data_IF_367658527318
#
_entry.id   IF_367658527318
#
_cell.length_a   1.000
_cell.length_b   1.000
_cell.length_c   1.000
_cell.angle_alpha   90.00
_cell.angle_beta   90.00
_cell.angle_gamma   90.00
#
_symmetry.space_group_name_H-M   'P 1'
#
loop_
_entity.id
_entity.type
_entity.pdbx_description
1 polymer ?
#
# COMPACT_ATOMS: atom_id res chain seq x y z
N UNK A 1 2.71 24.02 14.90
CA UNK A 1 3.16 23.86 15.62
C UNK A 1 3.52 23.26 15.48
N UNK A 2 3.92 23.96 15.70
CA UNK A 2 4.53 23.65 15.96
C UNK A 2 5.18 23.02 15.78
N UNK A 3 5.30 22.90 15.40
CA UNK A 3 6.07 22.17 14.91
C UNK A 3 5.72 20.46 14.89
N UNK A 4 5.19 20.49 13.66
CA UNK A 4 5.66 19.44 13.40
C UNK A 4 4.48 18.74 14.29
N UNK A 5 3.81 19.39 15.18
CA UNK A 5 3.27 18.17 16.19
C UNK A 5 2.12 17.82 16.38
N UNK A 6 1.84 17.94 14.96
CA UNK A 6 0.41 16.66 15.01
C UNK A 6 0.93 15.33 14.98
N UNK A 7 -0.43 14.08 14.96
CA UNK A 7 0.36 12.78 15.24
C UNK A 7 0.50 12.24 13.99
N UNK A 8 1.51 10.91 13.60
CA UNK A 8 1.94 10.64 12.36
C UNK A 8 0.20 9.65 11.91
N UNK A 9 0.07 9.23 10.56
CA UNK A 9 -1.01 8.90 10.66
C UNK A 9 -0.99 7.31 11.27
N UNK A 10 -2.04 7.09 11.48
CA UNK A 10 -2.53 5.18 12.49
C UNK A 10 -2.18 4.33 10.83
N UNK A 11 -1.54 3.21 11.40
CA UNK A 11 -1.21 2.14 10.71
C UNK A 11 -2.57 1.80 9.46
N UNK A 12 -2.67 1.74 8.47
CA UNK A 12 -3.40 1.14 7.33
C UNK A 12 -3.96 -0.42 8.23
N UNK A 13 -5.53 -0.31 8.30
CA UNK A 13 -6.21 -1.76 9.07
C UNK A 13 -6.27 -2.80 7.78
N UNK A 14 -6.63 -2.85 6.55
CA UNK A 14 -7.60 -3.17 6.01
C UNK A 14 -6.92 -3.49 4.38
N UNK A 15 -5.64 -4.24 3.98
CA UNK A 15 -5.14 -4.10 2.55
C UNK A 15 -5.60 -5.28 2.13
N UNK A 16 -6.07 -4.86 1.24
CA UNK A 16 -7.23 -6.18 0.06
C UNK A 16 -6.64 -6.34 -1.22
N UNK A 17 -5.82 -6.92 -1.89
CA UNK A 17 -5.39 -7.10 -3.06
C UNK A 17 -5.36 -7.82 -4.00
N UNK A 18 -6.65 -7.75 -4.85
CA UNK A 18 -6.99 -8.74 -5.59
C UNK A 18 -6.96 -8.87 -7.21
N UNK A 19 -6.46 -9.93 -7.29
CA UNK A 19 -5.85 -10.23 -8.61
C UNK A 19 -6.37 -10.10 -9.80
N UNK A 20 -6.53 -9.72 -10.83
CA UNK A 20 -7.67 -9.80 -11.68
C UNK A 20 -7.26 -10.90 -12.59
N UNK A 21 -8.12 -12.37 -12.63
CA UNK A 21 -8.50 -13.24 -13.34
C UNK A 21 -8.51 -13.39 -14.99
N UNK A 22 -8.90 -12.38 -15.82
CA UNK A 22 -9.04 -12.11 -16.93
C UNK A 22 -7.36 -11.95 -16.99
N UNK A 23 -6.69 -11.25 -16.49
CA UNK A 23 -5.38 -10.69 -16.82
C UNK A 23 -4.76 -10.37 -15.25
N UNK A 24 -3.74 -11.74 -15.36
CA UNK A 24 -3.00 -11.32 -14.12
C UNK A 24 -1.71 -11.13 -13.62
N UNK A 25 -1.53 -10.01 -15.05
CA UNK A 25 -0.47 -8.79 -14.72
C UNK A 25 -1.13 -7.45 -13.89
N UNK A 26 -2.39 -7.28 -13.79
CA UNK A 26 -2.78 -6.54 -13.11
C UNK A 26 -3.71 -7.11 -11.38
N UNK A 27 -3.18 -5.83 -11.15
CA UNK A 27 -4.49 -6.20 -9.32
C UNK A 27 -4.94 -5.06 -9.13
N UNK A 28 -6.29 -5.11 -8.74
CA UNK A 28 -7.10 -3.86 -7.83
C UNK A 28 -5.98 -3.56 -6.17
N UNK A 29 -5.69 -3.05 -5.87
CA UNK A 29 -5.01 -2.60 -4.16
C UNK A 29 -5.89 -1.61 -3.59
N UNK A 30 -6.93 -2.05 -2.51
CA UNK A 30 -7.67 -1.47 -1.82
C UNK A 30 -7.60 -1.82 -0.25
N UNK A 31 -7.89 -0.28 0.50
CA UNK A 31 -7.61 -0.21 2.09
C UNK A 31 -8.38 0.78 2.18
N UNK A 32 -8.60 0.75 3.69
CA UNK A 32 -9.64 1.47 4.10
C UNK A 32 -8.67 3.23 4.50
N UNK A 33 -9.00 3.95 4.25
CA UNK A 33 -8.52 5.14 4.48
C UNK A 33 -8.13 5.45 6.16
N UNK A 34 -7.21 6.15 6.30
CA UNK A 34 -6.73 7.06 7.40
C UNK A 34 -7.14 8.55 7.45
N UNK A 35 -7.80 8.74 8.66
CA UNK A 35 -8.59 9.89 8.48
C UNK A 35 -7.35 11.03 8.71
N UNK A 36 -6.48 11.21 8.66
CA UNK A 36 -5.07 12.13 8.82
C UNK A 36 -4.06 11.75 7.83
N UNK A 37 -4.07 10.69 6.80
CA UNK A 37 -3.69 10.67 6.23
C UNK A 37 -3.91 11.79 4.82
N UNK A 38 -2.68 11.64 3.90
CA UNK A 38 -3.12 12.67 2.21
C UNK A 38 -2.65 11.48 1.58
N UNK A 39 -1.62 10.93 1.72
CA UNK A 39 -0.90 9.96 0.77
C UNK A 39 -0.51 8.63 1.48
N UNK A 40 -0.41 7.47 0.60
CA UNK A 40 -0.10 6.20 0.85
C UNK A 40 0.84 5.51 0.29
N UNK A 41 2.26 5.26 0.73
CA UNK A 41 3.00 4.25 -0.03
C UNK A 41 2.79 2.76 -0.05
N UNK A 42 2.59 2.46 -1.10
CA UNK A 42 2.39 0.66 -1.44
C UNK A 42 3.89 0.48 -1.59
N UNK A 43 3.64 -0.51 -1.24
CA UNK A 43 5.29 -1.42 -1.41
C UNK A 43 4.85 -2.89 -1.95
N UNK A 44 5.69 -3.15 -2.83
CA UNK A 44 5.33 -4.63 -3.83
C UNK A 44 6.99 -5.17 -3.63
N UNK A 45 6.89 -6.52 -3.93
CA UNK A 45 7.83 -7.41 -4.13
C UNK A 45 7.66 -8.57 -4.10
N UNK A 46 8.35 -9.65 -4.38
CA UNK A 46 8.75 -11.54 -4.24
C UNK A 46 8.92 -11.78 -3.27
N UNK A 47 9.00 -11.26 -2.44
CA UNK A 47 9.39 -11.75 -1.12
C UNK A 47 8.41 -10.95 0.05
N UNK A 48 8.57 -11.32 1.37
CA UNK A 48 7.64 -11.03 2.27
C UNK A 48 8.74 -9.96 2.82
N UNK A 49 10.04 -10.02 2.70
CA UNK A 49 10.87 -9.10 3.55
C UNK A 49 11.90 -8.41 2.43
N UNK A 50 11.19 -8.01 1.01
CA UNK A 50 11.86 -7.74 -0.11
C UNK A 50 10.71 -6.87 -0.81
N UNK A 51 10.88 -6.16 -0.14
CA UNK A 51 9.11 -4.95 -0.63
C UNK A 51 10.03 -3.78 -1.47
N UNK A 52 11.07 -4.40 -2.71
CA UNK A 52 11.63 -2.82 -2.81
C UNK A 52 11.26 -2.13 -3.87
N UNK A 53 9.78 -2.36 -4.39
CA UNK A 53 9.23 -1.00 -5.20
C UNK A 53 7.86 -0.53 -4.49
N UNK A 54 8.07 0.92 -4.65
CA UNK A 54 6.97 1.53 -3.71
C UNK A 54 6.69 2.46 -4.33
N UNK A 55 5.58 2.59 -4.48
CA UNK A 55 4.52 3.42 -5.43
C UNK A 55 3.62 4.31 -4.27
N UNK A 56 3.79 5.77 -4.62
CA UNK A 56 3.31 6.98 -3.81
C UNK A 56 1.91 6.79 -4.35
N UNK A 57 0.52 7.17 -3.68
CA UNK A 57 -0.68 7.73 -4.11
C UNK A 57 -1.29 8.46 -3.17
N UNK A 58 -1.75 9.43 -3.71
CA UNK A 58 -2.25 10.50 -3.11
C UNK A 58 -4.27 10.76 -3.18
N UNK A 59 -4.43 10.75 -1.83
CA UNK A 59 -5.35 11.16 -1.41
C UNK A 59 -6.66 9.96 -2.26
N UNK A 60 -6.51 9.00 -2.15
CA UNK A 60 -7.04 7.75 -2.77
C UNK A 60 -7.42 6.37 -1.93
N UNK A 61 -8.42 5.76 -2.15
CA UNK A 61 -8.32 4.31 -1.50
C UNK A 61 -8.00 2.97 -2.17
N UNK A 62 -7.82 3.41 -3.25
CA UNK A 62 -7.60 2.34 -3.98
C UNK A 62 -6.64 2.26 -5.29
N UNK A 63 -5.85 1.64 -5.45
CA UNK A 63 -5.21 1.55 -7.05
C UNK A 63 -4.57 0.80 -7.91
N UNK A 64 -4.94 0.37 -9.00
CA UNK A 64 -4.85 -0.39 -10.14
C UNK A 64 -3.73 -0.57 -10.41
N UNK A 65 -2.83 -1.61 -10.07
CA UNK A 65 -1.88 -2.37 -10.60
C UNK A 65 -1.48 -3.24 -11.68
N UNK A 66 -1.05 -2.69 -12.77
CA UNK A 66 -0.66 -3.34 -13.72
C UNK A 66 1.24 -4.04 -14.19
N UNK A 67 1.70 -4.21 -13.55
CA UNK A 67 2.84 -4.34 -13.47
C UNK A 67 3.68 -5.58 -12.95
N UNK A 68 2.55 -6.79 -13.01
CA UNK A 68 2.81 -7.86 -12.30
C UNK A 68 3.12 -9.07 -13.16
N UNK A 69 3.98 -10.09 -12.83
CA UNK A 69 4.17 -11.07 -13.83
C UNK A 69 3.13 -12.07 -13.19
N UNK A 70 2.22 -12.44 -14.80
CA UNK A 70 1.56 -13.10 -14.50
C UNK A 70 1.68 -14.48 -13.97
N UNK A 71 2.95 -15.12 -13.99
CA UNK A 71 3.47 -16.61 -13.51
C UNK A 71 4.02 -16.53 -11.90
N UNK A 72 3.99 -15.21 -10.99
CA UNK A 72 4.52 -15.10 -9.97
C UNK A 72 3.73 -14.59 -8.69
N UNK A 73 3.93 -15.38 -8.24
CA UNK A 73 3.02 -14.64 -6.39
C UNK A 73 3.87 -13.31 -6.04
N UNK A 74 2.80 -12.12 -5.59
CA UNK A 74 3.34 -10.84 -5.25
C UNK A 74 3.11 -10.65 -3.77
N UNK A 75 4.07 -9.63 -2.92
CA UNK A 75 3.47 -9.15 -1.46
C UNK A 75 3.18 -7.85 -1.52
N UNK A 76 2.42 -7.14 -0.73
CA UNK A 76 2.41 -6.20 -0.35
C UNK A 76 1.96 -5.82 0.71
N UNK A 77 2.67 -4.48 0.99
CA UNK A 77 2.46 -4.04 2.26
C UNK A 77 1.98 -2.33 2.21
N UNK A 78 1.16 -1.40 2.88
CA UNK A 78 1.27 -0.31 2.72
C UNK A 78 1.22 0.81 3.98
N UNK A 79 1.88 1.92 4.05
CA UNK A 79 1.59 3.07 4.72
C UNK A 79 1.38 4.02 4.29
N UNK A 80 0.92 4.33 5.41
CA UNK A 80 0.04 6.15 5.64
C UNK A 80 0.95 7.27 5.51
N UNK A 81 0.71 8.56 5.13
CA UNK A 81 1.78 9.48 5.36
C UNK A 81 0.66 10.56 5.28
N UNK A 82 1.52 11.74 6.21
CA UNK A 82 0.99 12.74 6.61
C UNK A 82 2.23 13.82 6.48
N UNK A 83 2.06 14.92 6.74
CA UNK A 83 2.78 15.87 7.06
C UNK A 83 3.85 15.71 8.74
N UNK A 84 3.24 14.90 9.36
CA UNK A 84 4.12 14.64 10.44
C UNK A 84 4.85 13.09 10.35
N UNK A 85 4.79 12.61 9.85
CA UNK A 85 5.71 11.08 9.05
C UNK A 85 4.85 10.25 8.32
N UNK A 86 5.48 8.74 8.81
CA UNK A 86 4.75 7.56 8.13
C UNK A 86 4.10 7.24 8.89
N UNK A 87 3.33 5.92 8.87
CA UNK A 87 2.67 5.13 9.77
C UNK A 87 3.59 3.71 10.21
N UNK A 88 2.96 2.84 10.78
CA UNK A 88 3.49 1.68 10.84
C UNK A 88 3.21 1.15 9.41
N UNK A 89 3.98 0.04 8.76
CA UNK A 89 3.34 -0.84 7.34
C UNK A 89 2.50 -1.51 8.19
N UNK A 90 1.74 -1.71 7.08
CA UNK A 90 -0.14 -2.99 7.08
C UNK A 90 0.93 -4.00 7.26
N UNK A 91 0.59 -4.93 7.86
CA UNK A 91 0.73 -6.72 7.60
C UNK A 91 0.87 -6.98 6.19
N UNK A 92 2.01 -7.61 5.48
CA UNK A 92 1.82 -8.31 4.52
C UNK A 92 1.17 -9.33 3.88
N UNK A 93 0.86 -8.93 2.53
CA UNK A 93 -0.11 -9.18 2.07
C UNK A 93 0.20 -9.77 0.25
N UNK A 94 -0.25 -11.53 0.65
CA UNK A 94 0.26 -11.93 -0.83
C UNK A 94 -0.27 -12.23 -1.69
N UNK A 95 -0.34 -12.36 -2.65
CA UNK A 95 -1.23 -12.63 -3.64
C UNK A 95 -0.94 -13.67 -4.66
N UNK A 96 -1.58 -14.31 -5.20
CA UNK A 96 -1.07 -15.33 -6.01
C UNK A 96 -1.31 -15.58 -7.27
#
# INVERSE_FOLDING_TARGET
>A
RKNGLGDKPGKVKQLIVLRTEKDKRSAWIKWTPVANAYAYNIYTGLSPDKLYNCIMVHDANEYYYKAMDSEKAYYFSIEAVNENGVSERSAVQKVE
#
